data_IF_778298487977
#
_entry.id   IF_778298487977
#
_cell.length_a   1.000
_cell.length_b   1.000
_cell.length_c   1.000
_cell.angle_alpha   90.00
_cell.angle_beta   90.00
_cell.angle_gamma   90.00
#
_symmetry.space_group_name_H-M   'P 1'
#
loop_
_entity.id
_entity.type
_entity.pdbx_description
1 polymer ?
#
# COMPACT_ATOMS: atom_id res chain seq x y z
N UNK A 1 -27.52 -9.55 -7.89
CA UNK A 1 -26.86 -9.46 -9.27
C UNK A 1 -25.44 -9.89 -8.70
N UNK A 2 -25.25 -10.82 -9.87
CA UNK A 2 -23.41 -11.83 -9.79
C UNK A 2 -22.80 -10.68 -9.47
N UNK A 3 -22.76 -9.85 -10.76
CA UNK A 3 -21.84 -8.97 -11.28
C UNK A 3 -21.57 -7.76 -10.38
N UNK A 4 -22.22 -7.06 -9.85
CA UNK A 4 -22.60 -5.96 -8.64
C UNK A 4 -21.92 -6.90 -7.35
N UNK A 5 -22.00 -7.88 -7.22
CA UNK A 5 -21.50 -8.50 -5.98
C UNK A 5 -20.07 -8.55 -6.37
N UNK A 6 -20.01 -9.48 -7.60
CA UNK A 6 -18.47 -9.83 -7.87
C UNK A 6 -17.62 -7.86 -7.56
N UNK A 7 -18.15 -7.20 -8.49
CA UNK A 7 -17.35 -5.71 -8.09
C UNK A 7 -17.18 -5.30 -6.68
N UNK A 8 -18.38 -6.10 -6.32
CA UNK A 8 -18.08 -5.05 -4.63
C UNK A 8 -17.48 -5.72 -3.57
N UNK A 9 -17.27 -7.06 -3.97
CA UNK A 9 -16.56 -7.83 -3.59
C UNK A 9 -14.90 -7.63 -4.07
N UNK A 10 -14.43 -7.47 -4.97
CA UNK A 10 -13.24 -7.26 -5.39
C UNK A 10 -13.22 -5.26 -5.15
N UNK A 11 -13.32 -4.94 -5.12
CA UNK A 11 -13.49 -3.64 -4.38
C UNK A 11 -13.05 -3.89 -2.88
N UNK A 12 -13.83 -4.57 -2.54
CA UNK A 12 -13.28 -4.58 -0.90
C UNK A 12 -11.96 -5.45 -0.75
N UNK A 13 -11.70 -6.70 -1.57
CA UNK A 13 -10.09 -6.92 -1.47
C UNK A 13 -9.34 -6.07 -1.43
N UNK A 14 -9.90 -4.92 -2.71
CA UNK A 14 -8.62 -3.63 -3.30
C UNK A 14 -8.16 -2.98 -2.12
N UNK A 15 -9.22 -2.69 -1.55
CA UNK A 15 -9.40 -2.01 -0.29
C UNK A 15 -8.60 -2.01 0.94
N UNK A 16 -8.78 -3.45 1.06
CA UNK A 16 -8.06 -4.51 1.86
C UNK A 16 -6.58 -4.25 2.12
N UNK A 17 -5.98 -4.35 0.77
CA UNK A 17 -4.86 -4.83 0.20
C UNK A 17 -4.30 -3.23 0.03
N UNK A 18 -4.59 -1.84 0.37
CA UNK A 18 -4.39 -0.59 -0.03
C UNK A 18 -3.65 -0.58 1.55
N UNK A 19 -5.29 -1.07 2.69
CA UNK A 19 -5.32 -0.40 4.42
C UNK A 19 -3.60 -1.40 4.81
N UNK A 20 -3.13 -2.65 3.80
CA UNK A 20 -2.49 -3.40 4.71
C UNK A 20 -1.15 -2.55 4.34
N UNK A 21 -0.82 -2.27 2.88
CA UNK A 21 0.64 -1.48 2.45
C UNK A 21 0.47 -0.49 3.01
N UNK A 22 -0.66 0.47 3.40
CA UNK A 22 -0.21 2.14 3.89
C UNK A 22 0.04 1.91 5.13
N UNK A 23 -0.42 0.56 6.22
CA UNK A 23 -0.28 -0.01 7.21
C UNK A 23 1.38 -0.04 7.62
N UNK A 24 1.66 -1.19 6.49
CA UNK A 24 3.14 -1.36 6.77
C UNK A 24 4.04 0.20 6.11
N UNK A 25 3.66 0.96 5.48
CA UNK A 25 4.43 2.02 4.94
C UNK A 25 4.44 3.31 6.17
N UNK A 26 3.27 3.25 7.22
CA UNK A 26 3.15 3.79 8.05
C UNK A 26 4.60 3.51 9.16
N UNK A 27 4.61 1.67 9.28
CA UNK A 27 5.34 0.92 10.53
C UNK A 27 6.71 1.52 9.83
N UNK A 28 6.66 1.66 8.46
CA UNK A 28 8.46 2.17 8.17
C UNK A 28 8.71 3.36 8.34
N UNK A 29 7.86 4.50 8.39
CA UNK A 29 8.25 5.97 8.57
C UNK A 29 8.40 5.92 10.43
N UNK A 30 7.59 5.49 10.99
CA UNK A 30 8.09 4.85 12.43
C UNK A 30 9.50 4.75 13.19
N UNK A 31 10.03 3.74 11.59
CA UNK A 31 11.47 2.93 12.35
C UNK A 31 12.49 3.80 11.57
N UNK A 32 12.10 4.94 10.99
CA UNK A 32 12.96 6.02 10.22
C UNK A 32 12.87 7.37 11.38
N UNK A 33 12.12 7.51 12.19
CA UNK A 33 12.37 8.43 13.26
C UNK A 33 13.26 7.77 13.95
N UNK A 34 13.72 7.06 14.47
CA UNK A 34 14.71 5.75 15.70
C UNK A 34 15.92 6.33 15.51
N UNK A 35 16.68 6.62 15.93
CA UNK A 35 17.99 7.35 15.79
C UNK A 35 18.97 5.96 15.62
N UNK A 36 18.69 4.72 16.38
CA UNK A 36 19.43 3.95 15.10
C UNK A 36 19.08 3.07 13.96
N UNK A 37 18.40 3.81 13.71
CA UNK A 37 17.77 3.20 12.19
C UNK A 37 18.37 4.37 11.25
N UNK A 38 18.34 5.78 11.60
CA UNK A 38 18.35 7.23 10.04
C UNK A 38 20.03 7.10 10.72
N UNK A 39 21.39 6.38 11.43
CA UNK A 39 22.31 6.70 11.71
C UNK A 39 23.16 5.57 11.51
N UNK A 40 22.07 4.15 10.52
CA UNK A 40 22.45 3.06 10.04
C UNK A 40 22.10 3.32 8.64
N UNK A 41 23.32 3.73 7.69
CA UNK A 41 23.34 4.16 6.32
C UNK A 41 22.40 2.70 5.13
N UNK A 42 23.20 1.42 5.57
CA UNK A 42 22.76 0.62 4.78
C UNK A 42 21.10 -0.15 5.35
N UNK A 43 20.31 -0.02 6.28
CA UNK A 43 19.43 -0.20 6.76
C UNK A 43 18.25 1.07 6.22
N UNK A 44 18.62 2.11 6.53
CA UNK A 44 17.85 3.27 5.74
C UNK A 44 17.64 3.34 4.51
N UNK A 45 18.58 2.49 3.41
CA UNK A 45 18.76 2.90 2.19
C UNK A 45 17.47 1.44 1.46
N UNK A 46 17.78 0.03 3.01
CA UNK A 46 16.44 -0.96 2.83
C UNK A 46 15.43 -0.34 2.62
N UNK A 47 15.06 0.17 3.77
CA UNK A 47 13.59 1.14 4.37
C UNK A 47 13.60 1.81 3.21
N UNK A 48 13.86 2.82 2.65
CA UNK A 48 13.25 3.58 1.83
C UNK A 48 13.09 2.91 0.13
N UNK A 49 13.84 1.75 -0.30
CA UNK A 49 13.48 0.71 -1.18
C UNK A 49 12.01 -0.04 -0.98
N UNK A 50 12.22 0.04 -0.08
CA UNK A 50 10.60 -1.10 0.41
C UNK A 50 9.33 0.03 0.59
N UNK A 51 9.59 0.90 1.10
CA UNK A 51 8.96 2.40 0.26
C UNK A 51 8.49 2.18 -0.72
N UNK A 52 9.86 3.14 -1.65
CA UNK A 52 9.33 2.56 -3.44
C UNK A 52 8.36 1.60 -3.65
N UNK A 53 8.69 0.47 -3.00
CA UNK A 53 8.28 -0.43 -4.00
C UNK A 53 6.76 -0.78 -3.26
N UNK A 54 6.84 -0.27 -1.91
CA UNK A 54 4.99 0.11 -1.68
C UNK A 54 4.43 0.69 -2.36
N UNK A 55 4.74 2.20 -2.58
CA UNK A 55 4.39 3.34 -3.43
C UNK A 55 4.16 2.87 -4.26
N UNK A 56 4.78 2.12 -5.68
CA UNK A 56 4.29 1.19 -6.46
C UNK A 56 3.14 1.10 -6.87
N UNK A 57 3.24 -0.37 -5.92
CA UNK A 57 1.84 -1.19 -5.79
C UNK A 57 0.88 -0.28 -4.98
N UNK A 58 0.43 0.56 -4.44
CA UNK A 58 0.06 1.75 -4.16
C UNK A 58 -0.84 2.31 -5.20
N UNK A 59 0.17 2.78 -6.23
CA UNK A 59 -0.49 3.52 -7.19
C UNK A 59 -1.34 2.25 -8.59
N UNK A 60 -1.10 1.08 -8.18
CA UNK A 60 -1.36 0.12 -9.26
C UNK A 60 -3.06 -0.15 -8.75
N UNK A 61 -2.66 -0.04 -7.40
CA UNK A 61 -4.05 -0.60 -6.41
C UNK A 61 -4.96 0.73 -6.60
N UNK A 62 -4.66 1.77 -6.18
CA UNK A 62 -5.64 2.54 -6.69
C UNK A 62 -6.18 3.00 -8.31
N UNK A 63 -5.50 2.46 -9.14
CA UNK A 63 -5.51 2.57 -10.30
C UNK A 63 -7.18 1.19 -10.33
N UNK A 64 -6.66 0.32 -9.99
CA UNK A 64 -7.74 -0.62 -9.85
C UNK A 64 -9.21 -0.33 -9.07
N UNK A 65 -8.80 0.05 -8.34
CA UNK A 65 -9.77 0.52 -7.46
C UNK A 65 -11.16 1.49 -8.15
N UNK A 66 -10.01 2.39 -9.03
CA UNK A 66 -11.16 3.62 -9.78
C UNK A 66 -11.53 2.94 -10.80
N UNK A 67 -11.11 1.74 -11.68
CA UNK A 67 -11.74 1.34 -12.62
C UNK A 67 -12.90 0.45 -12.17
N UNK A 68 -12.49 -0.47 -10.63
CA UNK A 68 -13.89 -1.14 -10.34
C UNK A 68 -15.02 -0.25 -9.66
N UNK A 69 -14.83 1.30 -9.18
CA UNK A 69 -15.45 2.07 -8.85
C UNK A 69 -16.69 2.57 -10.01
N UNK A 70 -16.04 2.68 -11.21
CA UNK A 70 -16.67 3.41 -12.25
C UNK A 70 -17.66 2.36 -12.64
N UNK A 71 -17.06 0.46 -12.81
CA UNK A 71 -18.47 0.12 -13.13
C UNK A 71 -19.35 -0.62 -11.73
N UNK A 72 -18.99 0.11 -10.45
CA UNK A 72 -20.28 -0.49 -9.58
C UNK A 72 -21.21 0.84 -9.78
#
# INVERSE_FOLDING_TARGET
QARIRRIQNELRKTEESIHTLETRDSEIDALLTLEEVYTDVPRLMELNKKKEEIAGQLEKLYQSWEELAEEA
#
